data_IF_349457169189
#
_entry.id   IF_349457169189
#
_cell.length_a   1.000
_cell.length_b   1.000
_cell.length_c   1.000
_cell.angle_alpha   90.00
_cell.angle_beta   90.00
_cell.angle_gamma   90.00
#
_symmetry.space_group_name_H-M   'P 1'
#
loop_
_entity.id
_entity.type
_entity.pdbx_description
1 polymer ?
#
# COMPACT_ATOMS: atom_id res chain seq x y z
N UNK A 1 6.27 -4.01 -0.39
CA UNK A 1 5.34 -2.96 0.56
C UNK A 1 6.81 -1.75 1.00
N UNK A 2 6.40 0.09 0.18
CA UNK A 2 7.73 1.06 0.45
C UNK A 2 6.99 1.98 1.05
N UNK A 3 7.07 2.58 2.19
CA UNK A 3 6.67 3.48 3.20
C UNK A 3 7.86 4.33 3.48
N UNK A 4 7.75 5.54 3.08
CA UNK A 4 8.39 7.08 3.32
C UNK A 4 7.97 8.07 4.64
N UNK A 5 9.09 8.75 5.03
CA UNK A 5 8.91 9.84 6.28
C UNK A 5 9.69 10.81 6.04
N UNK A 6 9.75 12.38 6.36
CA UNK A 6 10.36 12.94 6.60
C UNK A 6 10.86 13.06 7.75
N UNK A 7 12.02 13.30 8.10
CA UNK A 7 12.39 13.36 9.52
C UNK A 7 14.32 13.29 10.17
N UNK A 8 14.27 14.03 11.04
CA UNK A 8 15.70 14.15 11.24
C UNK A 8 16.06 12.92 11.61
N UNK A 9 15.72 12.20 11.59
CA UNK A 9 16.09 10.98 12.77
C UNK A 9 15.73 9.52 11.76
N UNK A 10 16.12 9.17 10.27
CA UNK A 10 15.24 7.78 9.82
C UNK A 10 15.10 6.39 10.56
N UNK A 11 15.67 6.61 11.48
CA UNK A 11 16.13 5.29 12.74
C UNK A 11 14.77 5.42 13.40
N UNK A 12 14.16 6.47 13.62
CA UNK A 12 12.89 6.61 14.51
C UNK A 12 11.71 6.69 13.74
N UNK A 13 11.96 6.70 12.56
CA UNK A 13 10.93 6.54 11.59
C UNK A 13 10.58 5.16 10.99
N UNK A 14 11.68 4.04 11.04
CA UNK A 14 11.82 3.06 10.65
C UNK A 14 11.47 2.44 11.87
N UNK A 15 11.56 2.61 13.28
CA UNK A 15 11.01 2.05 14.39
C UNK A 15 9.39 2.54 14.30
N UNK A 16 9.04 3.65 14.07
CA UNK A 16 7.75 4.05 13.96
C UNK A 16 6.93 2.93 13.09
N UNK A 17 7.71 2.49 12.13
CA UNK A 17 6.52 1.75 11.00
C UNK A 17 6.65 0.75 11.55
N UNK A 18 7.98 -0.45 12.08
CA UNK A 18 8.21 -1.63 12.70
C UNK A 18 6.31 -1.48 14.04
N UNK A 19 6.82 -0.59 14.08
CA UNK A 19 5.26 -0.58 15.57
C UNK A 19 4.42 -0.68 14.97
N UNK A 20 4.06 0.03 13.62
CA UNK A 20 2.40 0.28 12.56
C UNK A 20 1.37 -1.47 13.29
N UNK A 21 2.41 -2.06 12.85
CA UNK A 21 1.56 -3.48 13.48
C UNK A 21 0.70 -4.20 14.48
N UNK A 22 1.59 -3.51 15.72
CA UNK A 22 1.09 -3.22 16.68
C UNK A 22 -0.46 -2.27 17.01
N UNK A 23 -0.70 -1.57 16.35
CA UNK A 23 -1.69 -0.37 16.45
C UNK A 23 -2.68 -1.59 15.68
N UNK A 24 -4.36 -1.66 15.82
CA UNK A 24 -5.22 -2.33 15.09
C UNK A 24 -5.91 -0.86 14.64
N UNK A 25 -6.09 -1.75 13.37
CA UNK A 25 -7.22 -0.39 12.29
C UNK A 25 -8.60 -0.32 12.48
N UNK A 26 -9.30 0.62 13.06
CA UNK A 26 -10.70 0.98 13.21
C UNK A 26 -11.32 0.39 11.81
N UNK A 27 -12.28 -0.33 12.14
CA UNK A 27 -13.20 -0.45 11.09
C UNK A 27 -13.74 0.88 10.02
N UNK A 28 -14.06 2.07 10.57
CA UNK A 28 -14.08 3.14 10.04
C UNK A 28 -12.88 3.50 9.09
N UNK A 29 -11.72 3.05 9.49
CA UNK A 29 -10.39 3.97 8.73
C UNK A 29 -10.10 2.60 7.71
N UNK A 30 -10.58 1.21 8.01
CA UNK A 30 -10.74 0.48 7.19
C UNK A 30 -11.69 0.82 6.24
N UNK A 31 -12.64 1.31 6.01
CA UNK A 31 -13.62 1.61 4.93
C UNK A 31 -13.34 3.04 4.20
N UNK A 32 -13.01 3.57 4.82
CA UNK A 32 -12.45 4.83 4.19
C UNK A 32 -11.17 4.27 3.20
N UNK A 33 -10.27 3.78 3.91
CA UNK A 33 -9.46 3.02 2.81
C UNK A 33 -9.53 2.54 1.27
N UNK A 34 -10.59 1.81 1.94
CA UNK A 34 -11.74 1.02 0.70
C UNK A 34 -12.01 1.67 -0.13
N UNK A 35 -12.59 2.80 0.07
CA UNK A 35 -13.49 3.57 -0.26
C UNK A 35 -12.84 4.46 -1.42
N UNK A 36 -11.41 5.23 -0.78
CA UNK A 36 -10.55 5.61 -1.59
C UNK A 36 -9.55 5.32 -2.99
N UNK A 37 -9.64 3.74 -2.40
CA UNK A 37 -8.63 2.87 -3.45
C UNK A 37 -9.45 2.55 -4.60
N UNK A 38 -11.10 2.39 -4.12
CA UNK A 38 -12.42 2.39 -5.17
C UNK A 38 -12.42 3.68 -6.28
N UNK A 39 -12.57 4.54 -5.60
CA UNK A 39 -11.96 5.90 -6.51
C UNK A 39 -10.75 6.16 -7.10
N UNK A 40 -9.89 5.78 -6.85
CA UNK A 40 -8.40 5.55 -7.57
C UNK A 40 -8.72 4.77 -9.14
N UNK A 41 -9.00 3.69 -8.55
CA UNK A 41 -9.52 2.54 -9.52
C UNK A 41 -10.51 2.93 -10.59
N UNK A 42 -11.73 3.66 -10.07
CA UNK A 42 -11.93 4.32 -10.98
C UNK A 42 -11.55 5.06 -12.00
N UNK A 43 -10.71 6.24 -11.41
CA UNK A 43 -10.37 7.27 -12.50
C UNK A 43 -9.22 6.73 -13.21
N UNK A 44 -8.54 5.53 -12.76
CA UNK A 44 -7.37 5.16 -13.97
C UNK A 44 -7.91 4.47 -15.08
N UNK A 45 -9.37 3.54 -14.56
CA UNK A 45 -10.63 3.20 -16.12
C UNK A 45 -11.14 4.37 -16.84
N UNK A 46 -10.95 5.27 -16.75
CA UNK A 46 -11.45 6.74 -17.23
C UNK A 46 -10.44 7.14 -18.27
N UNK A 47 -8.96 6.54 -18.55
CA UNK A 47 -8.52 6.67 -19.48
C UNK A 47 -8.05 5.85 -20.28
N UNK A 48 -8.10 6.02 -21.83
CA UNK A 48 -7.20 5.00 -22.49
C UNK A 48 -6.03 4.43 -21.91
N UNK A 49 -4.67 5.42 -21.86
CA UNK A 49 -3.66 5.18 -21.79
C UNK A 49 -3.54 4.19 -20.43
N UNK A 50 -4.21 4.89 -19.30
CA UNK A 50 -4.28 3.75 -18.12
C UNK A 50 -4.75 2.95 -17.85
N UNK A 51 -5.82 2.09 -18.89
CA UNK A 51 -6.51 1.28 -18.66
C UNK A 51 -5.79 0.79 -19.86
N UNK A 52 -4.61 1.09 -20.38
CA UNK A 52 -4.05 -0.15 -21.44
C UNK A 52 -2.95 -0.86 -20.45
N UNK A 53 -2.39 0.03 -20.47
CA UNK A 53 -1.16 -0.24 -18.92
C UNK A 53 -1.89 -1.17 -17.92
N UNK A 54 -2.82 -1.16 -17.39
CA UNK A 54 -3.39 -1.84 -16.74
C UNK A 54 -4.14 -3.45 -16.85
N UNK A 55 -4.10 -3.21 -18.07
CA UNK A 55 -4.85 -4.10 -18.80
C UNK A 55 -3.30 -5.19 -19.00
N UNK A 56 -2.12 -4.68 -19.66
CA UNK A 56 -0.46 -5.29 -19.61
C UNK A 56 -0.34 -5.69 -18.43
N UNK A 57 -0.17 -5.19 -17.39
CA UNK A 57 0.32 -5.41 -16.24
C UNK A 57 -0.58 -6.82 -15.17
N UNK A 58 -1.78 -6.60 -15.45
CA UNK A 58 -2.48 -7.74 -15.12
C UNK A 58 -2.08 -8.96 -16.06
N UNK A 59 -2.01 -9.35 -16.99
CA UNK A 59 -1.71 -9.94 -18.04
C UNK A 59 -0.30 -10.38 -17.59
N UNK A 60 1.13 -9.65 -17.57
CA UNK A 60 2.03 -9.68 -16.96
C UNK A 60 1.83 -10.37 -15.57
N UNK A 61 0.69 -10.10 -14.56
CA UNK A 61 0.93 -10.82 -13.63
C UNK A 61 0.02 -12.27 -13.46
N UNK A 62 -0.20 -12.72 -14.83
CA UNK A 62 -1.22 -14.20 -14.56
C UNK A 62 -2.66 -13.67 -14.15
N UNK A 63 -3.18 -12.78 -14.55
CA UNK A 63 -4.60 -12.35 -13.94
C UNK A 63 -5.45 -10.88 -15.00
N UNK A 64 -6.19 -10.79 -14.41
CA UNK A 64 -7.23 -9.65 -15.25
C UNK A 64 -7.38 -8.64 -14.15
N UNK A 65 -7.35 -7.29 -15.12
CA UNK A 65 -7.59 -6.23 -14.89
C UNK A 65 -9.09 -5.54 -14.41
N UNK A 66 -10.30 -6.70 -14.54
CA UNK A 66 -11.43 -5.94 -14.41
C UNK A 66 -12.25 -6.81 -13.33
N UNK A 67 -11.50 -7.81 -12.81
CA UNK A 67 -12.09 -8.47 -11.00
C UNK A 67 -11.43 -8.02 -10.12
N UNK A 68 -11.01 -6.37 -9.84
CA UNK A 68 -9.94 -5.96 -9.19
C UNK A 68 -11.36 -5.18 -8.28
N UNK A 69 -12.37 -4.72 -8.58
CA UNK A 69 -13.49 -4.36 -7.86
C UNK A 69 -14.36 -5.35 -7.04
N UNK A 70 -14.31 -6.56 -7.05
CA UNK A 70 -14.69 -7.96 -6.63
C UNK A 70 -13.80 -8.15 -5.35
N UNK A 71 -12.38 -8.12 -6.11
CA UNK A 71 -11.20 -8.50 -5.50
C UNK A 71 -10.88 -7.32 -4.26
N UNK A 72 -11.37 -6.27 -4.40
CA UNK A 72 -11.01 -5.41 -3.22
C UNK A 72 -12.40 -5.52 -2.41
N UNK A 73 -13.63 -5.58 -2.72
CA UNK A 73 -14.42 -6.01 -2.59
C UNK A 73 -14.51 -6.78 -1.03
N UNK A 74 -13.82 -8.43 -1.75
CA UNK A 74 -13.63 -9.56 -0.70
C UNK A 74 -12.12 -9.36 0.20
N UNK A 75 -11.53 -8.09 0.37
CA UNK A 75 -10.40 -8.06 1.06
C UNK A 75 -11.30 -7.37 2.54
N UNK A 76 -10.93 -8.24 3.64
CA UNK A 76 -11.51 -8.15 4.95
C UNK A 76 -10.21 -7.04 5.88
N UNK A 77 -10.58 -6.51 7.14
CA UNK A 77 -9.75 -5.84 7.78
C UNK A 77 -9.03 -6.83 8.76
N UNK A 78 -9.05 -8.00 8.64
CA UNK A 78 -8.57 -9.11 9.47
C UNK A 78 -7.09 -9.50 8.35
N UNK A 79 -7.40 -9.36 6.86
CA UNK A 79 -6.78 -9.81 5.87
C UNK A 79 -5.57 -8.72 5.62
N UNK A 80 -5.94 -7.75 6.14
CA UNK A 80 -4.93 -6.35 6.02
C UNK A 80 -3.88 -6.66 7.27
N UNK A 81 -5.39 -6.81 8.56
CA UNK A 81 -4.09 -6.65 9.83
C UNK A 81 -3.24 -7.88 9.65
N UNK A 82 -3.49 -9.01 9.15
CA UNK A 82 -2.48 -10.34 8.75
C UNK A 82 -1.45 -9.79 8.05
N UNK A 83 -1.98 -9.03 7.01
CA UNK A 83 -0.51 -8.91 6.02
C UNK A 83 0.39 -7.60 6.50
N UNK A 84 -0.15 -7.24 6.88
CA UNK A 84 0.68 -6.08 8.11
C UNK A 84 1.50 -7.01 9.03
N UNK A 85 1.14 -7.55 9.15
CA UNK A 85 2.23 -8.47 10.44
C UNK A 85 2.95 -9.31 10.58
N UNK A 86 2.43 -9.45 9.27
CA UNK A 86 3.46 -10.34 8.10
C UNK A 86 5.01 -9.96 7.18
N UNK A 87 4.39 -8.69 7.16
CA UNK A 87 5.30 -8.07 6.04
C UNK A 87 6.39 -6.91 6.85
N UNK A 88 5.28 -6.53 7.93
CA UNK A 88 6.16 -5.10 8.30
C UNK A 88 6.99 -5.36 9.98
N UNK A 89 8.20 -6.28 9.75
CA UNK A 89 9.05 -7.09 10.66
C UNK A 89 10.58 -6.59 10.34
N UNK A 90 11.15 -6.36 11.20
CA UNK A 90 12.75 -6.02 10.97
C UNK A 90 13.89 -6.69 10.18
N UNK A 91 12.95 -8.57 9.93
CA UNK A 91 13.85 -8.84 8.82
C UNK A 91 14.19 -8.70 7.20
N UNK A 92 13.19 -8.06 7.11
CA UNK A 92 12.26 -7.81 5.61
C UNK A 92 12.13 -6.50 5.64
N UNK A 93 12.83 -5.30 6.85
CA UNK A 93 13.02 -4.25 6.66
C UNK A 93 14.52 -3.64 5.60
N UNK A 94 14.60 -2.85 4.71
CA UNK A 94 15.27 -2.10 3.95
C UNK A 94 15.54 -0.44 4.26
N UNK A 95 16.12 0.42 4.47
CA UNK A 95 16.40 1.70 4.87
C UNK A 95 17.25 2.07 3.73
N UNK A 96 16.65 3.19 3.24
CA UNK A 96 17.29 4.00 2.56
C UNK A 96 16.75 5.68 2.85
N UNK A 97 18.07 6.33 3.04
CA UNK A 97 18.33 7.67 3.29
C UNK A 97 18.54 8.35 2.03
N UNK A 98 17.54 9.31 1.50
CA UNK A 98 18.16 10.58 1.12
C UNK A 98 18.57 11.89 1.87
N UNK A 99 19.51 12.15 2.48
CA UNK A 99 20.15 13.40 2.17
C UNK A 99 20.14 14.86 1.47
N UNK A 100 19.87 16.01 2.31
CA UNK A 100 20.38 16.85 1.24
C UNK A 100 21.86 17.30 1.90
N UNK A 101 22.82 17.81 0.58
CA UNK A 101 24.21 18.06 0.35
C UNK A 101 24.32 19.08 1.57
N UNK A 102 25.21 18.66 2.04
CA UNK A 102 25.98 19.25 3.02
C UNK A 102 26.75 20.73 2.34
N UNK A 103 25.90 21.91 2.73
CA UNK A 103 26.38 23.29 2.43
C UNK A 103 27.89 24.22 2.33
#
# INVERSE_FOLDING_TARGET
>A
MQVGGAGCDPEAVLEAILQAPKTSFSPERFARLKKSVRGRLLRELDGFESTCYRICEAIFAGGDCFCEFDLLDSITLSDTEALLTQTVTPERAALSVVAPEEA
#
